data_IF_609044356302
#
_entry.id   IF_609044356302
#
_cell.length_a   1.000
_cell.length_b   1.000
_cell.length_c   1.000
_cell.angle_alpha   90.00
_cell.angle_beta   90.00
_cell.angle_gamma   90.00
#
_symmetry.space_group_name_H-M   'P 1'
#
loop_
_entity.id
_entity.type
_entity.pdbx_description
1 polymer ?
#
# COMPACT_ATOMS: atom_id res chain seq x y z
N UNK A 1 -0.57 6.36 30.28
CA UNK A 1 -0.28 5.32 29.46
C UNK A 1 -0.77 6.14 28.28
N UNK A 2 0.31 6.45 27.24
CA UNK A 2 0.29 6.90 25.91
C UNK A 2 -0.31 6.19 25.29
N UNK A 3 -1.39 6.20 24.26
CA UNK A 3 -2.34 5.62 22.98
C UNK A 3 -1.98 5.79 22.11
N UNK A 4 -0.79 4.74 21.60
CA UNK A 4 -0.73 5.46 20.13
C UNK A 4 -1.25 5.26 18.63
N UNK A 5 -2.56 5.84 17.99
CA UNK A 5 -2.69 5.96 17.16
C UNK A 5 -2.29 6.30 15.74
N UNK A 6 -1.62 5.29 15.28
CA UNK A 6 -0.99 5.42 14.20
C UNK A 6 -1.57 6.10 13.37
N UNK A 7 -2.47 5.28 12.57
CA UNK A 7 -3.87 5.69 11.77
C UNK A 7 -3.90 7.08 11.64
N UNK A 8 -5.01 7.47 12.63
CA UNK A 8 -5.45 9.22 12.67
C UNK A 8 -4.23 10.34 12.41
N UNK A 9 -2.66 9.82 13.20
CA UNK A 9 -1.61 10.26 13.10
C UNK A 9 -1.43 10.41 11.67
N UNK A 10 -1.06 9.38 10.90
CA UNK A 10 -0.78 9.71 9.70
C UNK A 10 -1.66 10.19 8.79
N UNK A 11 -3.11 10.19 8.57
CA UNK A 11 -4.06 10.88 8.09
C UNK A 11 -4.40 12.24 8.59
N UNK A 12 -3.80 12.87 10.00
CA UNK A 12 -3.41 14.11 9.97
C UNK A 12 -2.19 14.59 9.70
N UNK A 13 -1.15 14.07 9.71
CA UNK A 13 0.00 14.40 9.24
C UNK A 13 -0.15 14.46 7.27
N UNK A 14 -0.97 13.67 6.98
CA UNK A 14 -0.79 13.58 5.21
C UNK A 14 -2.17 15.06 4.96
N UNK A 15 -3.02 15.08 5.41
CA UNK A 15 -4.19 16.25 5.65
C UNK A 15 -3.11 17.46 5.93
N UNK A 16 -2.68 17.65 6.65
CA UNK A 16 -1.97 19.25 7.02
C UNK A 16 -0.45 19.36 5.56
N UNK A 17 -0.38 18.25 5.46
CA UNK A 17 1.05 18.44 4.09
C UNK A 17 -0.05 18.82 3.19
N UNK A 18 -0.76 18.01 2.49
CA UNK A 18 -1.68 18.02 1.24
C UNK A 18 -2.52 18.87 1.43
N UNK A 19 -3.09 19.91 2.46
CA UNK A 19 -3.65 20.91 2.87
C UNK A 19 -3.25 22.31 3.08
N UNK A 20 -1.55 22.07 3.19
CA UNK A 20 -1.08 23.43 3.85
C UNK A 20 0.17 23.98 2.36
N UNK A 21 0.47 22.61 1.94
CA UNK A 21 1.61 22.73 0.68
C UNK A 21 0.31 22.89 -0.41
N UNK A 22 0.16 24.19 -0.85
CA UNK A 22 -0.51 24.58 -1.97
C UNK A 22 -0.06 23.63 -3.29
N UNK A 23 -0.87 23.11 -3.83
CA UNK A 23 -1.44 22.50 -5.43
C UNK A 23 -0.03 22.81 -6.28
N UNK A 24 -0.08 24.16 -6.51
CA UNK A 24 1.21 24.73 -7.75
C UNK A 24 2.54 24.46 -7.10
N UNK A 25 2.88 24.50 -5.59
CA UNK A 25 4.14 23.80 -4.97
C UNK A 25 4.45 22.35 -4.97
N UNK A 26 3.66 21.71 -5.65
CA UNK A 26 3.26 20.14 -5.90
C UNK A 26 3.23 20.19 -7.03
N UNK A 27 2.74 20.35 -8.03
CA UNK A 27 2.04 19.50 -9.37
C UNK A 27 2.75 20.78 -10.15
N UNK A 28 2.90 22.34 -9.78
CA UNK A 28 2.83 23.14 -10.45
C UNK A 28 4.14 22.69 -11.61
N UNK A 29 4.69 23.89 -12.75
CA UNK A 29 5.98 23.99 -13.58
C UNK A 29 6.97 23.56 -12.88
N UNK A 30 7.34 23.56 -12.06
CA UNK A 30 8.58 23.62 -10.48
C UNK A 30 7.92 22.71 -9.49
N UNK A 31 6.57 22.25 -9.38
CA UNK A 31 6.67 20.95 -8.97
C UNK A 31 6.90 19.58 -8.57
N UNK A 32 7.44 19.14 -7.15
CA UNK A 32 8.26 17.32 -7.36
C UNK A 32 7.10 16.51 -7.93
N UNK A 33 5.85 16.85 -8.26
CA UNK A 33 4.87 15.76 -8.85
C UNK A 33 4.34 16.16 -10.07
N UNK A 34 4.96 17.21 -10.51
CA UNK A 34 4.67 17.24 -11.86
C UNK A 34 4.39 16.21 -13.15
N UNK A 35 5.30 15.02 -12.91
CA UNK A 35 5.08 14.20 -13.95
C UNK A 35 3.81 13.45 -13.30
N UNK A 36 3.19 12.99 -12.42
CA UNK A 36 2.23 12.28 -11.77
C UNK A 36 1.17 13.20 -12.65
N UNK A 37 0.99 14.45 -13.33
CA UNK A 37 -0.09 14.70 -14.13
C UNK A 37 -0.34 14.09 -15.29
N UNK A 38 0.98 14.03 -15.84
CA UNK A 38 0.94 12.88 -16.92
C UNK A 38 0.12 11.31 -17.09
N UNK A 39 -0.28 11.08 -15.79
CA UNK A 39 -0.99 9.92 -15.20
C UNK A 39 -2.48 10.35 -15.76
N UNK A 40 -2.67 11.77 -16.04
CA UNK A 40 -4.22 11.57 -16.33
C UNK A 40 -4.28 11.14 -17.81
N UNK A 41 -3.62 12.28 -18.82
CA UNK A 41 -3.71 11.40 -20.46
C UNK A 41 -3.47 10.39 -20.70
N UNK A 42 -2.52 9.49 -19.99
CA UNK A 42 -2.42 8.38 -20.13
C UNK A 42 -2.72 7.12 -19.36
N UNK A 43 -3.70 7.75 -18.52
CA UNK A 43 -5.33 6.66 -17.90
C UNK A 43 -6.16 6.91 -19.59
N UNK A 44 -6.44 8.06 -19.67
CA UNK A 44 -7.43 8.24 -20.80
C UNK A 44 -6.81 7.06 -22.21
N UNK A 45 -5.60 7.15 -22.26
CA UNK A 45 -5.31 6.71 -24.05
C UNK A 45 -5.23 5.36 -23.42
N UNK A 46 -4.65 4.74 -22.06
CA UNK A 46 -4.89 3.62 -21.59
C UNK A 46 -6.45 3.12 -21.81
N UNK A 47 -7.56 3.62 -21.24
CA UNK A 47 -8.72 3.16 -21.67
C UNK A 47 -9.29 3.54 -22.88
N UNK A 48 -8.88 3.93 -23.63
CA UNK A 48 -9.15 4.28 -25.29
C UNK A 48 -8.92 2.54 -25.90
N UNK A 49 -7.44 2.49 -25.82
CA UNK A 49 -6.85 1.12 -26.33
C UNK A 49 -7.48 -0.10 -25.98
N UNK A 50 -7.30 -0.40 -24.87
CA UNK A 50 -8.02 -1.41 -24.55
C UNK A 50 -9.86 -1.34 -24.69
N UNK A 51 -10.73 -0.06 -24.99
CA UNK A 51 -11.58 -0.11 -26.29
C UNK A 51 -11.24 -0.97 -26.99
N UNK A 52 -10.40 -0.36 -27.85
CA UNK A 52 -10.34 -0.17 -29.35
C UNK A 52 -9.97 -1.87 -29.33
N UNK A 53 -9.04 -2.72 -28.72
CA UNK A 53 -8.54 -3.60 -28.95
C UNK A 53 -9.78 -4.85 -28.51
N UNK A 54 -10.71 -4.68 -27.36
CA UNK A 54 -11.86 -4.97 -27.53
C UNK A 54 -12.61 -4.83 -28.53
N UNK A 55 -12.75 -3.80 -29.33
CA UNK A 55 -13.71 -3.91 -30.39
C UNK A 55 -13.35 -4.26 -31.93
N UNK A 56 -11.72 -4.40 -31.96
CA UNK A 56 -10.99 -5.42 -33.19
C UNK A 56 -11.41 -6.92 -32.72
N UNK A 57 -11.28 -7.18 -31.52
CA UNK A 57 -10.65 -8.70 -31.51
C UNK A 57 -11.62 -9.29 -30.03
N UNK A 58 -13.36 -9.49 -30.61
CA UNK A 58 -14.29 -9.43 -29.56
C UNK A 58 -14.49 -11.10 -29.49
N UNK A 59 -13.46 -11.92 -30.05
CA UNK A 59 -13.74 -13.22 -29.80
C UNK A 59 -12.63 -13.87 -29.09
N UNK A 60 -11.65 -12.74 -28.06
CA UNK A 60 -10.29 -13.08 -27.77
C UNK A 60 -10.89 -13.34 -25.78
N UNK A 61 -11.10 -14.86 -25.44
CA UNK A 61 -11.28 -14.74 -24.02
C UNK A 61 -10.28 -13.67 -22.90
N UNK A 62 -9.27 -13.83 -23.15
CA UNK A 62 -8.22 -12.75 -22.19
C UNK A 62 -8.79 -11.21 -22.03
N UNK A 63 -8.74 -10.59 -23.31
CA UNK A 63 -9.53 -9.44 -23.22
C UNK A 63 -10.17 -9.08 -22.85
N UNK A 64 -11.53 -9.89 -22.50
CA UNK A 64 -13.29 -9.47 -22.36
C UNK A 64 -12.77 -9.43 -20.75
N UNK A 65 -11.30 -10.15 -20.09
CA UNK A 65 -11.08 -10.26 -18.74
C UNK A 65 -10.26 -9.50 -18.01
N UNK A 66 -9.91 -8.58 -19.22
CA UNK A 66 -9.08 -7.14 -18.21
C UNK A 66 -10.03 -6.46 -18.12
N UNK A 67 -9.49 -5.74 -16.60
CA UNK A 67 -10.16 -4.56 -16.57
C UNK A 67 -9.00 -3.31 -16.14
N UNK A 68 -9.06 -2.54 -17.00
CA UNK A 68 -8.16 -1.33 -16.72
C UNK A 68 -8.06 -0.68 -15.60
N UNK A 69 -8.95 -0.12 -14.69
CA UNK A 69 -9.32 0.21 -13.49
C UNK A 69 -8.41 -0.78 -12.28
N UNK A 70 -9.01 -1.78 -12.59
CA UNK A 70 -8.85 -2.88 -11.68
C UNK A 70 -6.98 -3.62 -11.32
N UNK A 71 -6.48 -3.31 -12.89
CA UNK A 71 -5.28 -3.22 -13.15
C UNK A 71 -4.41 -2.50 -12.67
N UNK A 72 -4.47 -1.20 -12.68
CA UNK A 72 -3.57 0.27 -12.28
C UNK A 72 -4.26 0.42 -10.80
N UNK A 73 -5.21 0.05 -10.00
CA UNK A 73 -5.29 0.06 -8.81
C UNK A 73 -4.84 -1.07 -8.01
N UNK A 74 -4.98 -2.65 -8.46
CA UNK A 74 -4.40 -3.77 -7.96
C UNK A 74 -2.88 -3.38 -8.38
N UNK A 75 -2.15 -2.59 -9.20
CA UNK A 75 -0.71 -2.71 -8.96
C UNK A 75 -0.26 -1.68 -8.27
N UNK A 76 -1.27 -0.66 -7.96
CA UNK A 76 -0.73 0.28 -6.83
C UNK A 76 -0.66 -0.28 -5.62
N UNK A 77 -1.27 -1.04 -5.03
CA UNK A 77 -1.51 -1.86 -3.88
C UNK A 77 -0.16 -2.96 -3.83
N UNK A 78 0.47 -3.25 -5.09
CA UNK A 78 1.69 -3.76 -4.64
C UNK A 78 3.33 -3.54 -5.13
N UNK A 79 3.23 -2.20 -5.36
CA UNK A 79 4.10 -0.94 -5.67
C UNK A 79 4.88 -1.06 -4.42
N UNK A 80 5.88 -1.64 -4.20
CA UNK A 80 7.15 -1.15 -3.18
C UNK A 80 6.83 0.41 -2.99
N UNK A 81 6.34 0.67 -1.72
CA UNK A 81 6.61 2.34 -1.40
C UNK A 81 8.00 1.82 -0.78
N UNK A 82 8.98 2.98 -1.46
CA UNK A 82 10.40 3.35 -0.85
C UNK A 82 9.88 4.90 0.23
N UNK A 83 9.03 4.13 1.09
CA UNK A 83 9.05 4.87 1.95
C UNK A 83 9.82 5.06 2.81
N UNK A 84 11.09 5.41 2.73
CA UNK A 84 12.17 5.71 3.93
C UNK A 84 12.10 6.69 4.61
N UNK A 85 11.13 6.66 5.33
CA UNK A 85 10.52 8.05 6.63
C UNK A 85 10.43 7.21 7.86
N UNK A 86 11.96 7.09 8.57
CA UNK A 86 11.87 6.27 9.98
C UNK A 86 10.77 7.19 11.16
N UNK A 87 10.29 6.31 11.45
CA UNK A 87 9.83 6.01 12.50
C UNK A 87 8.55 5.25 13.05
N UNK A 88 8.85 4.25 13.64
CA UNK A 88 8.03 3.02 14.20
C UNK A 88 6.53 2.37 14.20
N UNK A 89 7.11 1.48 13.59
CA UNK A 89 5.90 0.03 13.81
C UNK A 89 4.50 0.82 15.20
N UNK A 90 3.50 0.35 14.22
CA UNK A 90 2.76 -0.98 14.33
C UNK A 90 1.35 -1.00 14.36
N UNK A 91 0.50 -1.14 13.80
CA UNK A 91 -0.37 -1.91 13.20
C UNK A 91 -1.68 -1.10 12.81
N UNK A 92 -2.76 -1.34 11.62
CA UNK A 92 -3.98 -1.43 11.50
C UNK A 92 -4.47 0.12 10.98
N UNK A 93 -4.05 -0.35 9.77
CA UNK A 93 -5.35 0.37 9.09
C UNK A 93 -4.49 0.01 7.52
N UNK A 94 -4.52 -0.71 6.23
CA UNK A 94 -5.16 -0.83 4.98
C UNK A 94 -3.39 0.02 3.77
N UNK A 95 -2.51 0.32 4.80
CA UNK A 95 -1.21 0.88 3.74
C UNK A 95 -0.16 0.52 3.65
N UNK A 96 0.40 0.41 2.35
CA UNK A 96 1.68 0.36 2.10
C UNK A 96 2.31 -1.05 2.24
N UNK A 97 1.84 -2.46 1.38
CA UNK A 97 2.16 -3.68 1.46
C UNK A 97 3.24 -3.57 0.79
N UNK A 98 4.61 -3.98 1.44
CA UNK A 98 5.87 -4.30 0.33
C UNK A 98 5.52 -5.57 -0.23
N UNK A 99 6.46 -5.97 -1.40
CA UNK A 99 6.25 -7.41 -1.90
C UNK A 99 5.75 -8.36 -0.85
N UNK A 100 6.81 -8.72 0.09
CA UNK A 100 6.83 -9.55 1.31
C UNK A 100 5.38 -10.15 2.01
N UNK A 101 4.98 -8.61 2.57
CA UNK A 101 3.90 -9.04 2.92
C UNK A 101 2.45 -8.91 2.31
N UNK A 102 2.47 -8.57 0.83
CA UNK A 102 1.41 -9.12 -0.11
C UNK A 102 1.40 -10.61 -0.80
N UNK A 103 2.75 -11.45 -0.66
CA UNK A 103 2.74 -12.43 -1.39
C UNK A 103 2.65 -13.46 -0.61
N UNK A 104 1.96 -13.37 0.80
CA UNK A 104 1.47 -14.53 1.68
C UNK A 104 0.00 -14.74 1.40
N UNK A 105 -0.60 -14.26 0.41
CA UNK A 105 -2.01 -13.70 0.09
C UNK A 105 -2.13 -14.86 -1.07
N UNK A 106 -0.83 -14.41 -1.96
CA UNK A 106 -1.23 -15.34 -3.60
C UNK A 106 -1.40 -16.47 -3.43
N UNK A 107 -0.61 -17.35 -2.31
CA UNK A 107 -1.03 -19.45 -2.33
C UNK A 107 -2.33 -19.28 -1.88
N UNK A 108 -2.96 -18.42 -0.95
CA UNK A 108 -4.61 -18.29 -0.34
C UNK A 108 -5.88 -18.38 -1.10
N UNK A 109 -5.05 -17.32 -2.14
CA UNK A 109 -6.21 -16.58 -3.17
C UNK A 109 -6.04 -17.25 -4.26
N UNK A 110 -5.47 -18.16 -4.46
CA UNK A 110 -4.93 -19.17 -5.62
C UNK A 110 -5.76 -20.60 -5.28
N UNK A 111 -5.56 -21.04 -3.57
CA UNK A 111 -6.57 -21.87 -3.14
C UNK A 111 -8.15 -22.06 -3.59
N UNK A 112 -8.21 -20.53 -3.15
CA UNK A 112 -9.83 -20.34 -3.30
C UNK A 112 -10.10 -20.01 -4.38
N UNK A 113 -9.56 -19.58 -5.17
CA UNK A 113 -10.14 -18.84 -6.24
C UNK A 113 -10.27 -20.00 -7.43
N UNK A 114 -8.79 -20.60 -7.62
CA UNK A 114 -8.61 -20.99 -8.55
C UNK A 114 -9.23 -23.03 -8.49
N UNK A 115 -8.77 -23.55 -6.97
CA UNK A 115 -9.30 -24.81 -6.56
C UNK A 115 -10.45 -25.30 -5.78
N UNK A 116 -10.98 -24.02 -5.15
CA UNK A 116 -12.05 -24.41 -4.68
C UNK A 116 -13.25 -23.97 -5.26
N UNK A 117 -13.10 -22.83 -5.65
CA UNK A 117 -14.82 -22.51 -6.86
C UNK A 117 -14.69 -23.16 -8.18
N UNK A 118 -13.36 -23.66 -8.26
CA UNK A 118 -13.74 -24.56 -9.70
C UNK A 118 -14.67 -25.89 -9.70
N UNK A 119 -14.13 -26.14 -8.35
CA UNK A 119 -14.43 -27.42 -7.99
C UNK A 119 -15.93 -27.72 -7.16
N UNK A 120 -15.95 -26.73 -6.12
CA UNK A 120 -17.02 -26.43 -5.18
C UNK A 120 -17.62 -25.47 -5.35
N UNK A 121 -18.20 -25.26 -5.99
CA UNK A 121 -18.74 -23.32 -6.26
C UNK A 121 -19.97 -23.03 -5.03
N UNK A 122 -21.31 -23.84 -5.07
CA UNK A 122 -22.02 -24.27 -3.87
C UNK A 122 -21.37 -23.90 -2.21
N UNK A 123 -20.00 -24.44 -1.84
CA UNK A 123 -19.61 -24.29 -0.93
C UNK A 123 -18.87 -22.95 -1.26
N UNK A 124 -18.38 -22.66 -1.88
CA UNK A 124 -17.37 -21.49 -1.89
C UNK A 124 -18.22 -20.06 -1.56
N UNK A 125 -19.14 -19.87 -2.42
CA UNK A 125 -20.55 -18.99 -2.74
C UNK A 125 -21.16 -18.93 -1.36
N UNK A 126 -21.16 -20.26 -0.34
CA UNK A 126 -22.17 -19.80 1.35
C UNK A 126 -20.44 -19.78 2.33
N UNK A 127 -19.71 -19.89 2.19
CA UNK A 127 -18.53 -19.84 3.48
C UNK A 127 -17.52 -18.72 2.72
N UNK A 128 -17.13 -18.32 1.55
CA UNK A 128 -16.04 -17.62 1.61
C UNK A 128 -16.15 -15.68 1.92
N UNK A 129 -17.41 -15.39 2.37
CA UNK A 129 -17.64 -14.27 2.81
C UNK A 129 -17.93 -14.54 4.51
N UNK A 130 -18.10 -14.98 4.78
CA UNK A 130 -18.08 -15.99 6.86
C UNK A 130 -17.07 -16.00 6.90
N UNK A 131 -16.30 -16.68 6.42
CA UNK A 131 -14.03 -16.85 6.13
C UNK A 131 -13.56 -15.90 6.75
N UNK A 132 -14.23 -15.05 5.74
CA UNK A 132 -12.87 -13.38 5.40
C UNK A 132 -13.60 -13.13 7.14
N UNK A 133 -15.12 -12.76 7.57
CA UNK A 133 -15.39 -11.98 8.23
C UNK A 133 -15.48 -12.45 9.17
N UNK A 134 -14.66 -13.64 9.82
CA UNK A 134 -13.92 -14.34 10.98
C UNK A 134 -13.02 -14.14 11.24
N UNK A 135 -12.16 -14.01 10.00
CA UNK A 135 -10.70 -13.63 9.78
C UNK A 135 -10.34 -12.50 10.62
N UNK A 136 -11.29 -11.64 10.03
CA UNK A 136 -11.14 -10.17 10.31
C UNK A 136 -11.48 -9.59 11.83
N UNK A 137 -12.81 -10.28 11.93
CA UNK A 137 -12.92 -10.52 13.78
C UNK A 137 -12.22 -11.03 14.28
N UNK A 138 -11.69 -12.27 13.99
CA UNK A 138 -10.44 -12.79 14.77
C UNK A 138 -9.50 -12.27 15.31
N UNK A 139 -8.66 -11.29 14.71
CA UNK A 139 -7.34 -10.59 14.97
C UNK A 139 -7.90 -9.47 15.23
N UNK A 140 -8.98 -8.83 15.18
CA UNK A 140 -9.74 -7.97 16.33
C UNK A 140 -9.82 -8.24 17.79
N UNK A 141 -10.39 -9.51 18.12
CA UNK A 141 -10.21 -10.16 19.30
C UNK A 141 -9.08 -10.13 20.28
N UNK A 142 -7.85 -10.99 19.27
CA UNK A 142 -6.97 -11.27 19.48
C UNK A 142 -5.82 -9.92 20.07
N UNK A 143 -6.22 -8.57 19.02
CA UNK A 143 -5.71 -7.38 19.83
C UNK A 143 -5.86 -6.86 21.04
N UNK A 144 -7.10 -7.45 21.14
CA UNK A 144 -8.09 -7.04 22.80
C UNK A 144 -7.61 -8.03 23.81
N UNK A 145 -7.73 -9.42 23.50
CA UNK A 145 -6.50 -9.70 23.98
C UNK A 145 -5.55 -9.66 24.45
N UNK A 146 -4.38 -9.43 23.67
CA UNK A 146 -3.28 -8.67 23.62
C UNK A 146 -3.10 -7.25 24.98
N UNK A 147 -3.87 -6.71 24.49
CA UNK A 147 -3.90 -5.62 25.41
C UNK A 147 -3.86 -5.20 26.45
N UNK A 148 -5.26 -6.48 27.45
CA UNK A 148 -5.15 -6.54 28.59
C UNK A 148 -4.07 -7.81 29.12
N UNK A 149 -3.23 -8.23 27.99
CA UNK A 149 -2.42 -9.54 28.96
C UNK A 149 -1.15 -8.99 28.82
N UNK A 150 -0.67 -8.24 27.77
CA UNK A 150 0.82 -8.16 27.71
C UNK A 150 1.22 -6.66 27.91
N UNK A 151 -0.18 -5.60 27.18
CA UNK A 151 0.27 -4.25 27.11
C UNK A 151 0.04 -3.49 28.40
N UNK A 152 -1.09 -3.92 28.89
CA UNK A 152 -1.15 -3.51 30.32
C UNK A 152 -0.65 -3.60 31.73
N UNK A 153 0.26 -4.90 31.71
CA UNK A 153 1.30 -5.39 32.27
C UNK A 153 2.72 -4.92 32.22
N UNK A 154 2.68 -4.15 31.05
CA UNK A 154 3.66 -3.23 30.63
C UNK A 154 5.19 -4.37 29.99
N UNK A 155 4.97 -6.04 29.93
CA UNK A 155 5.99 -6.61 29.30
C UNK A 155 6.12 -6.40 27.80
N UNK A 156 7.43 -6.87 27.82
CA UNK A 156 8.09 -6.54 26.19
C UNK A 156 7.95 -7.96 26.02
N UNK A 157 7.31 -8.81 24.73
CA UNK A 157 7.55 -10.29 24.52
C UNK A 157 8.30 -9.73 22.98
N UNK A 158 9.87 -10.28 23.14
CA UNK A 158 10.70 -10.45 22.11
C UNK A 158 10.69 -11.78 21.65
N UNK A 159 9.93 -12.11 20.34
CA UNK A 159 10.10 -13.14 19.62
C UNK A 159 10.09 -13.18 18.02
N UNK A 160 10.29 -14.35 17.86
CA UNK A 160 10.02 -14.04 15.93
C UNK A 160 9.29 -13.40 15.13
N UNK A 161 8.21 -13.55 16.07
CA UNK A 161 6.93 -12.91 14.99
C UNK A 161 7.42 -11.61 15.16
N UNK A 162 7.36 -10.74 16.33
CA UNK A 162 7.73 -9.41 16.93
C UNK A 162 8.97 -8.72 16.00
N UNK A 163 10.29 -9.56 15.79
CA UNK A 163 11.29 -8.94 15.34
C UNK A 163 11.54 -9.23 13.90
N UNK A 164 11.13 -9.81 13.09
CA UNK A 164 11.28 -10.26 11.37
C UNK A 164 10.28 -9.58 11.07
N UNK A 165 9.29 -8.79 11.20
CA UNK A 165 8.48 -7.72 10.52
C UNK A 165 9.92 -6.27 10.11
N UNK A 166 11.16 -6.72 10.78
CA UNK A 166 11.87 -5.26 10.95
C UNK A 166 13.27 -5.69 10.11
N UNK A 167 12.84 -6.99 9.82
CA UNK A 167 14.47 -8.01 9.29
C UNK A 167 14.37 -7.64 7.64
N UNK A 168 14.70 -6.25 7.07
CA UNK A 168 14.44 -6.66 5.82
C UNK A 168 14.76 -4.60 5.25
N UNK A 169 14.55 -5.01 3.93
CA UNK A 169 14.39 -3.30 3.22
C UNK A 169 13.05 -2.83 3.96
N UNK A 170 11.88 -3.76 4.39
CA UNK A 170 11.34 -2.97 5.14
C UNK A 170 11.51 -1.94 6.34
N UNK A 171 12.04 -2.88 7.54
CA UNK A 171 12.47 -2.19 8.37
C UNK A 171 13.49 -1.09 8.47
N UNK A 172 14.51 -1.53 7.56
CA UNK A 172 15.80 -1.11 7.21
C UNK A 172 15.62 0.13 5.56
N UNK A 173 15.66 1.16 5.48
CA UNK A 173 15.29 1.29 3.61
C UNK A 173 16.83 0.84 3.14
N UNK A 174 16.16 0.20 1.87
CA UNK A 174 17.49 -0.36 0.82
C UNK A 174 17.30 0.83 0.22
N UNK A 175 17.86 1.39 -0.08
CA UNK A 175 18.46 2.74 -0.55
C UNK A 175 19.32 2.25 -2.05
N UNK A 176 18.42 2.28 -2.82
CA UNK A 176 19.60 2.14 -4.06
C UNK A 176 20.31 3.24 -4.18
N UNK A 177 20.02 4.43 -3.91
CA UNK A 177 20.77 5.80 -3.86
C UNK A 177 21.03 6.25 -2.63
N UNK A 178 22.34 6.50 -2.03
CA UNK A 178 22.83 7.43 -0.91
C UNK A 178 22.85 8.33 -1.40
N UNK A 179 22.64 9.22 -1.06
CA UNK A 179 22.97 10.49 -1.21
C UNK A 179 24.47 10.76 -0.32
N UNK A 180 25.17 11.83 -1.38
CA UNK A 180 26.97 12.55 -0.70
C UNK A 180 26.54 13.75 0.62
N UNK A 181 27.55 13.83 1.54
CA UNK A 181 27.17 14.77 2.92
C UNK A 181 27.11 16.16 2.34
N UNK A 182 25.71 16.42 2.63
CA UNK A 182 25.17 17.66 2.39
C UNK A 182 23.89 17.89 1.15
N UNK A 183 23.78 16.69 0.44
CA UNK A 183 22.85 16.28 -0.69
C UNK A 183 21.75 16.41 -0.36
N UNK A 184 20.51 16.99 -0.66
CA UNK A 184 18.88 16.35 -0.26
C UNK A 184 17.89 15.85 -1.69
N UNK A 185 17.23 15.29 -0.91
CA UNK A 185 16.01 14.77 -1.38
C UNK A 185 15.29 15.88 -1.95
N UNK A 186 15.49 16.75 -2.60
CA UNK A 186 14.51 18.20 -3.17
C UNK A 186 15.01 19.62 -2.70
N UNK A 187 14.94 20.33 -3.33
CA UNK A 187 14.33 20.74 -5.19
C UNK A 187 16.03 21.36 -5.47
N UNK A 188 17.08 20.21 -6.64
CA UNK A 188 17.92 20.07 -6.75
C UNK A 188 18.59 21.34 -8.31
N UNK A 189 17.34 21.74 -9.03
CA UNK A 189 17.26 22.47 -9.93
C UNK A 189 17.53 24.18 -9.28
N UNK A 190 17.51 24.51 -8.11
CA UNK A 190 17.39 25.85 -8.28
C UNK A 190 18.48 26.18 -6.63
N UNK A 191 19.81 25.97 -6.58
CA UNK A 191 21.07 26.12 -5.58
C UNK A 191 20.76 27.59 -4.93
N UNK A 192 19.67 28.33 -5.63
CA UNK A 192 19.56 29.85 -4.45
C UNK A 192 18.69 29.96 -3.87
N UNK A 193 17.10 29.09 -3.72
CA UNK A 193 16.18 29.16 -3.05
C UNK A 193 16.69 28.37 -1.70
N UNK A 194 16.37 28.73 -0.66
CA UNK A 194 16.09 29.11 0.76
C UNK A 194 15.27 27.73 0.71
N UNK A 195 15.27 26.51 1.54
CA UNK A 195 14.35 25.39 1.71
C UNK A 195 13.65 25.82 2.54
N UNK A 196 12.13 25.05 2.15
CA UNK A 196 11.04 24.92 2.96
C UNK A 196 11.38 24.45 4.35
N UNK A 197 11.17 24.94 5.40
CA UNK A 197 11.32 24.13 6.44
C UNK A 197 11.05 22.16 6.89
#
# INVERSE_FOLDING_TARGET
>A
MRFFCPGPNTFYASSVLWGTIGPIKVFGKDGQYKWLLVGFPAGILLVVIVWALRKTWPDSRALRQVHVVALLAGSLHWAPYSESVSRRHSDFDADWLGFSYAWPAVPIAWLSWIRIRSRYLAFWSRYNFVLSASLSAGVAMSAIVMLFSVQWAGIRVDWWGNTQPFRGCEGKPCLLKNLGPGERFYPWWDGKKVPAP
#
